data_IF_528940440032
#
_entry.id   IF_528940440032
#
_cell.length_a   1.000
_cell.length_b   1.000
_cell.length_c   1.000
_cell.angle_alpha   90.00
_cell.angle_beta   90.00
_cell.angle_gamma   90.00
#
_symmetry.space_group_name_H-M   'P 1'
#
loop_
_entity.id
_entity.type
_entity.pdbx_description
1 polymer ?
#
# COMPACT_ATOMS: atom_id res chain seq x y z
N UNK A 1 1.06 21.37 -17.15
CA UNK A 1 1.17 20.33 -18.66
C UNK A 1 -0.43 19.18 -18.24
N UNK A 2 -0.53 18.86 -19.89
CA UNK A 2 -1.49 18.46 -19.85
C UNK A 2 -1.39 16.89 -19.29
N UNK A 3 -2.27 16.37 -18.95
CA UNK A 3 -2.39 14.65 -18.38
C UNK A 3 -2.11 13.78 -19.37
N UNK A 4 -2.48 13.99 -20.34
CA UNK A 4 -2.74 13.04 -21.72
C UNK A 4 -1.86 13.74 -22.74
N UNK A 5 -0.37 12.42 -23.31
CA UNK A 5 0.27 13.48 -24.53
C UNK A 5 -0.89 13.30 -25.51
N UNK A 6 -1.94 12.51 -25.74
CA UNK A 6 -2.59 12.94 -27.17
C UNK A 6 -4.17 13.50 -26.33
N UNK A 7 -4.72 14.12 -27.61
CA UNK A 7 -5.87 15.18 -27.32
C UNK A 7 -7.03 13.82 -28.06
N UNK A 8 -8.44 14.22 -27.78
CA UNK A 8 -9.08 13.89 -28.09
C UNK A 8 -9.49 13.74 -29.29
N UNK A 9 -9.01 14.68 -30.03
CA UNK A 9 -9.24 14.92 -31.64
C UNK A 9 -8.16 13.58 -32.36
N UNK A 10 -6.73 14.09 -31.91
CA UNK A 10 -5.67 13.18 -32.07
C UNK A 10 -6.23 11.72 -31.87
N UNK A 11 -6.60 11.57 -31.00
CA UNK A 11 -7.19 9.66 -30.60
C UNK A 11 -8.14 9.36 -31.31
N UNK A 12 -9.05 10.41 -31.89
CA UNK A 12 -10.00 9.89 -32.83
C UNK A 12 -9.44 9.73 -34.43
N UNK A 13 -8.78 10.31 -34.29
CA UNK A 13 -7.83 10.50 -36.52
C UNK A 13 -6.90 9.20 -36.26
N UNK A 14 -6.02 8.68 -35.06
CA UNK A 14 -5.05 7.41 -35.21
C UNK A 14 -6.54 6.13 -35.00
N UNK A 15 -7.57 6.00 -34.46
CA UNK A 15 -8.27 5.16 -34.37
C UNK A 15 -8.95 5.23 -36.15
N UNK A 16 -9.31 6.51 -36.81
CA UNK A 16 -10.27 6.24 -37.92
C UNK A 16 -8.95 6.08 -38.84
N UNK A 17 -7.95 6.23 -38.46
CA UNK A 17 -7.05 5.72 -39.53
C UNK A 17 -6.75 4.27 -39.47
N UNK A 18 -6.69 3.92 -38.39
CA UNK A 18 -6.31 2.48 -38.16
C UNK A 18 -6.67 1.63 -38.73
N UNK A 19 -8.28 1.86 -38.67
CA UNK A 19 -9.74 1.31 -39.30
C UNK A 19 -9.55 1.52 -40.63
N UNK A 20 -9.37 2.37 -41.22
CA UNK A 20 -8.60 2.35 -42.61
C UNK A 20 -7.83 1.63 -43.37
N UNK A 21 -6.85 1.23 -42.44
CA UNK A 21 -5.49 0.62 -42.71
C UNK A 21 -6.23 -1.07 -42.72
N UNK A 22 -5.04 -1.47 -43.22
CA UNK A 22 -5.21 -3.21 -43.35
C UNK A 22 -4.34 -3.67 -42.29
N UNK A 23 -3.41 -2.67 -41.58
CA UNK A 23 -2.19 -3.23 -40.60
C UNK A 23 -2.59 -3.77 -39.42
N UNK A 24 -2.04 -4.70 -39.12
CA UNK A 24 -2.10 -4.87 -37.41
C UNK A 24 -2.09 -4.28 -36.21
N UNK A 25 -2.51 -3.89 -35.47
CA UNK A 25 -2.35 -3.24 -34.37
C UNK A 25 -0.99 -2.76 -34.18
N UNK A 26 -0.15 -4.18 -34.00
CA UNK A 26 0.95 -4.11 -34.01
C UNK A 26 1.87 -3.05 -34.79
N UNK A 27 1.40 -3.37 -35.76
CA UNK A 27 2.62 -2.83 -36.69
C UNK A 27 2.02 -1.28 -37.16
N UNK A 28 0.73 -0.68 -37.24
CA UNK A 28 0.10 0.47 -36.97
C UNK A 28 0.95 0.91 -35.80
N UNK A 29 0.38 0.22 -34.07
CA UNK A 29 1.40 1.40 -33.48
C UNK A 29 2.72 1.13 -33.51
N UNK A 30 3.61 0.54 -33.96
CA UNK A 30 4.84 0.94 -33.97
C UNK A 30 5.12 2.16 -35.11
N UNK A 31 4.50 1.80 -36.36
CA UNK A 31 4.29 3.08 -37.40
C UNK A 31 4.07 4.63 -36.78
N UNK A 32 3.26 4.73 -35.90
CA UNK A 32 2.60 6.05 -35.30
C UNK A 32 3.59 6.21 -33.81
N UNK A 33 4.69 5.22 -33.17
CA UNK A 33 5.54 5.19 -32.03
C UNK A 33 4.57 5.37 -30.91
N UNK A 34 3.45 4.17 -31.06
CA UNK A 34 2.58 4.13 -29.79
C UNK A 34 2.74 2.71 -29.14
N UNK A 35 2.50 2.48 -28.21
CA UNK A 35 2.34 1.49 -27.27
C UNK A 35 1.34 0.42 -28.12
N UNK A 36 1.45 -0.64 -27.83
CA UNK A 36 0.39 -1.81 -28.64
C UNK A 36 -0.42 -2.15 -27.98
N UNK A 37 -0.86 -1.78 -27.18
CA UNK A 37 -2.15 -2.33 -26.42
C UNK A 37 -3.19 -0.48 -26.60
N UNK A 38 -2.36 0.25 -27.38
CA UNK A 38 -3.07 1.67 -26.91
C UNK A 38 -3.72 2.08 -27.60
N UNK A 39 -3.87 1.69 -28.98
CA UNK A 39 -4.95 1.63 -30.13
C UNK A 39 -6.26 0.26 -29.71
N UNK A 40 -5.76 -0.49 -29.28
CA UNK A 40 -7.02 -1.45 -28.95
C UNK A 40 -7.51 -0.74 -27.83
N UNK A 41 -7.40 -0.52 -26.89
CA UNK A 41 -7.93 0.29 -25.44
C UNK A 41 -8.28 1.15 -25.71
N UNK A 42 -8.05 2.17 -26.53
CA UNK A 42 -8.93 3.67 -26.96
C UNK A 42 -10.00 2.82 -27.99
N UNK A 43 -10.28 1.79 -28.76
CA UNK A 43 -11.01 1.40 -29.15
C UNK A 43 -12.34 0.58 -28.35
N UNK A 44 -11.78 -0.05 -27.69
CA UNK A 44 -12.84 -0.71 -26.65
C UNK A 44 -13.00 0.11 -25.23
N UNK A 45 -12.89 1.02 -25.18
CA UNK A 45 -13.23 2.94 -24.45
C UNK A 45 -14.24 3.28 -25.28
N UNK A 46 -13.99 3.69 -26.77
CA UNK A 46 -14.76 4.25 -27.68
C UNK A 46 -16.39 3.08 -27.78
N UNK A 47 -16.14 1.89 -28.26
CA UNK A 47 -16.90 1.37 -28.01
C UNK A 47 -18.06 0.88 -26.67
N UNK A 48 -17.38 0.78 -25.44
CA UNK A 48 -17.80 0.88 -24.46
C UNK A 48 -18.58 1.80 -24.08
N UNK A 49 -18.27 3.25 -24.12
CA UNK A 49 -18.44 4.89 -22.70
C UNK A 49 -18.30 5.62 -24.31
N UNK A 50 -18.14 5.38 -25.63
CA UNK A 50 -18.59 5.99 -26.57
C UNK A 50 -17.49 7.41 -26.14
N UNK A 51 -17.42 8.77 -26.84
CA UNK A 51 -16.22 10.01 -26.88
C UNK A 51 -16.20 9.73 -24.93
N UNK A 52 -17.09 9.75 -24.12
CA UNK A 52 -16.37 9.49 -22.98
C UNK A 52 -15.41 9.10 -22.78
N UNK A 53 -14.94 7.80 -22.76
CA UNK A 53 -14.09 6.64 -22.65
C UNK A 53 -12.93 6.88 -22.74
N UNK A 54 -12.72 7.92 -24.12
CA UNK A 54 -11.23 8.29 -24.82
C UNK A 54 -10.87 9.65 -24.23
N UNK A 55 -12.00 10.63 -23.85
CA UNK A 55 -11.91 11.78 -22.84
C UNK A 55 -10.31 11.53 -21.79
N UNK A 56 -9.70 12.47 -21.81
CA UNK A 56 -8.97 12.74 -20.35
C UNK A 56 -9.86 13.45 -18.98
N UNK A 57 -9.97 12.22 -17.99
CA UNK A 57 -10.88 12.72 -17.05
C UNK A 57 -10.25 13.22 -15.55
N UNK A 58 -10.79 13.94 -15.28
CA UNK A 58 -10.05 15.06 -13.95
C UNK A 58 -10.14 14.73 -12.89
N UNK A 59 -11.77 13.69 -12.65
CA UNK A 59 -11.67 13.78 -11.09
C UNK A 59 -11.58 11.88 -11.36
N UNK A 60 -11.10 11.38 -9.89
CA UNK A 60 -11.55 10.03 -9.51
C UNK A 60 -12.98 9.87 -9.56
N UNK A 61 -12.74 8.39 -9.74
CA UNK A 61 -14.30 7.45 -9.57
C UNK A 61 -14.24 6.97 -8.24
N UNK A 62 -15.34 7.34 -7.75
CA UNK A 62 -16.12 6.61 -6.45
C UNK A 62 -16.25 5.64 -6.53
N UNK A 63 -16.57 4.65 -5.78
CA UNK A 63 -17.04 3.41 -5.71
C UNK A 63 -17.75 3.24 -4.01
N UNK A 64 -18.68 3.07 -4.30
CA UNK A 64 -19.35 2.63 -2.99
C UNK A 64 -19.24 1.35 -2.07
N UNK A 65 -19.17 1.37 -0.94
CA UNK A 65 -18.60 -0.05 -0.19
C UNK A 65 -19.46 -1.17 -0.89
N UNK A 66 -20.96 -0.99 -1.03
CA UNK A 66 -21.77 -1.82 -0.99
C UNK A 66 -21.18 -2.19 -3.04
N UNK A 67 -21.15 -1.40 -3.44
CA UNK A 67 -20.62 -1.78 -4.96
C UNK A 67 -19.47 -2.43 -5.13
N UNK A 68 -18.37 -2.26 -4.41
CA UNK A 68 -17.33 -3.29 -4.29
C UNK A 68 -17.55 -4.61 -3.66
N UNK A 69 -18.48 -4.60 -2.55
CA UNK A 69 -18.87 -5.61 -2.23
C UNK A 69 -19.55 -6.93 -3.17
N UNK A 70 -20.17 -6.17 -4.22
CA UNK A 70 -21.15 -6.88 -5.46
C UNK A 70 -19.88 -7.59 -6.12
N UNK A 71 -19.34 -6.69 -6.76
CA UNK A 71 -18.01 -7.29 -7.93
C UNK A 71 -17.39 -8.42 -7.07
N UNK A 72 -16.85 -7.93 -5.81
CA UNK A 72 -15.97 -8.99 -5.39
C UNK A 72 -16.27 -10.47 -5.35
N UNK A 73 -17.88 -10.33 -4.76
CA UNK A 73 -19.00 -11.47 -4.80
C UNK A 73 -19.09 -12.18 -6.23
N UNK A 74 -19.79 -11.17 -7.27
CA UNK A 74 -19.71 -11.47 -8.57
C UNK A 74 -18.01 -12.67 -8.96
N UNK A 75 -17.07 -12.29 -8.96
CA UNK A 75 -15.55 -12.88 -9.24
C UNK A 75 -15.46 -13.78 -8.37
N UNK A 76 -15.71 -13.58 -7.05
CA UNK A 76 -15.79 -15.11 -6.40
C UNK A 76 -16.59 -16.47 -6.89
N UNK A 77 -17.98 -15.96 -7.39
CA UNK A 77 -19.14 -16.75 -7.79
C UNK A 77 -18.42 -17.40 -9.20
N UNK A 78 -17.63 -16.89 -9.52
CA UNK A 78 -17.29 -17.32 -11.13
C UNK A 78 -17.91 -16.55 -12.61
N UNK A 79 -18.39 -15.48 -12.53
CA UNK A 79 -19.76 -14.84 -12.84
C UNK A 79 -18.63 -13.85 -13.87
N UNK A 80 -17.02 -13.99 -13.79
CA UNK A 80 -16.17 -13.43 -14.93
C UNK A 80 -14.96 -13.11 -14.22
N UNK A 81 -14.33 -13.23 -15.77
CA UNK A 81 -13.11 -12.55 -15.47
C UNK A 81 -12.66 -11.03 -14.65
N UNK A 82 -11.48 -11.16 -14.31
CA UNK A 82 -11.49 -9.34 -13.63
C UNK A 82 -11.69 -8.41 -14.78
N UNK A 83 -11.22 -9.30 -16.42
CA UNK A 83 -11.37 -7.96 -17.60
C UNK A 83 -13.00 -7.72 -17.65
N UNK A 84 -13.93 -8.91 -17.60
CA UNK A 84 -14.71 -9.19 -17.75
C UNK A 84 -15.77 -7.93 -17.07
N UNK A 85 -15.45 -8.06 -15.87
CA UNK A 85 -16.39 -8.01 -14.53
C UNK A 85 -16.10 -6.36 -14.59
N UNK A 86 -14.52 -5.73 -14.67
CA UNK A 86 -14.40 -4.49 -14.94
C UNK A 86 -14.73 -3.91 -16.30
N UNK A 87 -14.78 -4.41 -17.58
CA UNK A 87 -15.69 -3.17 -18.34
C UNK A 87 -17.49 -4.00 -18.31
N UNK A 88 -17.88 -4.90 -17.35
CA UNK A 88 -19.38 -5.11 -17.49
C UNK A 88 -20.24 -4.05 -16.86
N UNK A 89 -18.95 -3.63 -15.76
CA UNK A 89 -19.49 -2.60 -14.59
C UNK A 89 -18.91 -1.17 -14.85
N UNK A 90 -18.45 -0.97 -15.96
CA UNK A 90 -17.66 0.12 -16.11
C UNK A 90 -16.75 0.79 -14.78
N UNK A 91 -15.73 0.01 -14.87
CA UNK A 91 -14.17 0.19 -13.78
C UNK A 91 -13.51 0.86 -14.80
N UNK A 92 -12.66 2.09 -14.08
CA UNK A 92 -12.08 2.59 -14.78
C UNK A 92 -10.07 1.70 -14.70
N UNK A 93 -10.37 0.37 -13.95
CA UNK A 93 -8.94 -0.15 -14.03
C UNK A 93 -9.51 -1.68 -13.32
N UNK A 94 -8.72 -2.69 -14.30
CA UNK A 94 -8.68 -3.73 -13.65
C UNK A 94 -7.81 -4.32 -12.46
N UNK A 95 -6.52 -3.69 -12.07
CA UNK A 95 -5.95 -3.09 -11.32
C UNK A 95 -6.40 -3.00 -10.02
N UNK A 96 -7.87 -2.14 -10.01
CA UNK A 96 -8.53 -1.58 -8.68
C UNK A 96 -9.75 -2.58 -8.38
N UNK A 97 -9.84 -3.67 -9.49
CA UNK A 97 -10.64 -4.61 -8.78
C UNK A 97 -9.60 -5.78 -8.10
N UNK A 98 -8.53 -6.07 -8.63
CA UNK A 98 -7.24 -7.21 -8.09
C UNK A 98 -6.96 -6.46 -6.51
N UNK A 99 -6.83 -5.14 -6.64
CA UNK A 99 -6.49 -4.70 -5.48
C UNK A 99 -7.78 -4.81 -4.50
N UNK A 100 -8.59 -4.65 -4.63
CA UNK A 100 -10.31 -4.77 -3.91
C UNK A 100 -9.97 -6.23 -3.28
N UNK A 101 -9.89 -7.28 -4.35
CA UNK A 101 -9.79 -8.69 -3.60
C UNK A 101 -8.62 -9.01 -2.67
N UNK A 102 -7.48 -8.61 -3.03
CA UNK A 102 -6.39 -8.26 -2.13
C UNK A 102 -6.69 -8.17 -1.23
N UNK A 103 -7.54 -6.97 -0.94
CA UNK A 103 -7.43 -6.29 0.70
C UNK A 103 -8.56 -7.50 0.93
N UNK A 104 -9.75 -7.97 0.24
CA UNK A 104 -10.65 -8.40 1.06
C UNK A 104 -10.55 -9.68 1.64
N UNK A 105 -9.38 -10.69 0.37
CA UNK A 105 -8.83 -11.89 0.96
C UNK A 105 -8.07 -11.73 2.42
N UNK A 106 -7.80 -10.64 2.46
CA UNK A 106 -6.73 -10.49 3.67
C UNK A 106 -7.68 -10.30 5.34
N UNK A 107 -8.36 -8.96 4.83
CA UNK A 107 -8.97 -8.72 6.27
C UNK A 107 -10.41 -8.98 6.16
N UNK A 108 -11.54 -9.67 5.20
CA UNK A 108 -12.64 -9.47 4.99
C UNK A 108 -13.05 -8.52 4.44
N UNK A 109 -12.36 -6.67 4.60
CA UNK A 109 -12.98 -5.83 4.52
C UNK A 109 -12.90 -4.98 3.60
N UNK A 110 -13.86 -4.19 2.71
CA UNK A 110 -13.59 -2.99 1.92
C UNK A 110 -14.23 -1.50 2.15
N UNK A 111 -13.46 -0.71 2.44
CA UNK A 111 -14.03 0.57 2.62
C UNK A 111 -14.17 1.52 1.57
N UNK A 112 -15.15 1.92 1.23
CA UNK A 112 -15.69 3.23 0.36
C UNK A 112 -14.45 4.00 0.25
N UNK A 113 -13.78 4.98 0.85
CA UNK A 113 -12.33 5.51 0.83
C UNK A 113 -11.00 4.62 1.27
N UNK A 114 -10.21 5.45 1.06
CA UNK A 114 -8.82 5.24 1.08
C UNK A 114 -8.84 4.97 2.43
N UNK A 115 -7.89 4.44 3.12
CA UNK A 115 -7.99 4.53 4.49
C UNK A 115 -7.52 5.74 5.08
N UNK A 116 -8.40 6.89 5.50
CA UNK A 116 -7.15 7.75 6.05
C UNK A 116 -6.38 7.77 7.02
N UNK A 117 -4.97 8.14 6.79
CA UNK A 117 -3.92 8.35 7.78
C UNK A 117 -4.48 7.95 8.88
N UNK A 118 -4.61 7.25 9.95
CA UNK A 118 -4.72 6.83 11.39
C UNK A 118 -3.79 8.21 11.79
N UNK A 119 -4.91 8.48 12.70
CA UNK A 119 -4.74 9.78 13.79
C UNK A 119 -4.29 9.30 14.23
N UNK A 120 -2.42 9.53 15.18
CA UNK A 120 -1.62 8.49 16.03
C UNK A 120 -2.96 8.91 17.31
N UNK A 121 -2.85 7.94 17.91
CA UNK A 121 -3.60 7.63 19.28
C UNK A 121 -2.79 8.31 20.18
N UNK A 122 -2.80 9.30 20.98
CA UNK A 122 -1.63 10.22 21.98
C UNK A 122 -1.63 9.40 23.19
N UNK A 123 0.06 8.84 23.18
CA UNK A 123 0.38 7.84 24.48
C UNK A 123 0.53 8.72 25.44
N UNK A 124 0.36 8.33 26.48
CA UNK A 124 0.57 8.41 27.89
C UNK A 124 2.24 8.75 28.04
N UNK A 125 2.40 9.95 28.65
CA UNK A 125 4.24 10.22 28.89
C UNK A 125 4.77 9.36 30.14
N UNK A 126 5.73 8.66 29.84
CA UNK A 126 6.06 7.98 30.88
C UNK A 126 7.26 9.48 31.57
N UNK A 127 7.00 9.47 32.91
CA UNK A 127 8.51 10.26 33.87
C UNK A 127 9.57 9.45 33.63
N UNK A 128 10.62 10.15 34.40
CA UNK A 128 11.94 9.34 34.46
C UNK A 128 12.46 7.96 35.18
N UNK A 129 11.23 8.22 36.68
CA UNK A 129 11.22 7.75 37.40
C UNK A 129 10.18 6.01 37.23
N UNK A 130 9.19 6.45 36.27
CA UNK A 130 8.62 5.39 35.87
C UNK A 130 9.33 4.34 35.25
N UNK A 131 10.35 5.09 34.11
CA UNK A 131 11.25 4.09 33.53
C UNK A 131 12.36 3.27 33.77
N UNK A 132 12.76 4.18 34.82
CA UNK A 132 13.61 3.26 36.00
C UNK A 132 12.77 2.26 37.15
N UNK A 133 11.64 2.64 37.39
CA UNK A 133 10.88 1.22 37.76
C UNK A 133 10.81 0.33 37.21
N UNK A 134 10.30 0.37 36.32
CA UNK A 134 10.42 -0.67 34.83
C UNK A 134 11.38 -1.43 34.48
N UNK A 135 12.39 -0.93 34.20
CA UNK A 135 13.36 -1.50 34.33
C UNK A 135 13.81 -2.00 35.17
N UNK A 136 13.97 -2.02 36.63
CA UNK A 136 14.50 -2.79 37.90
C UNK A 136 13.29 -3.79 38.05
N UNK A 137 12.22 -3.55 37.81
CA UNK A 137 10.85 -4.70 37.63
C UNK A 137 11.19 -5.64 36.43
N UNK A 138 11.81 -5.11 35.26
CA UNK A 138 11.91 -6.21 34.33
C UNK A 138 12.95 -7.13 34.91
N UNK A 139 14.33 -6.12 35.33
CA UNK A 139 15.44 -7.03 35.75
C UNK A 139 15.19 -8.14 36.66
N UNK A 140 14.12 -7.66 37.41
CA UNK A 140 14.21 -8.61 39.00
C UNK A 140 13.42 -10.06 38.84
N UNK A 141 12.34 -9.63 37.31
CA UNK A 141 11.52 -10.73 37.18
C UNK A 141 11.91 -11.47 35.99
N UNK A 142 12.84 -11.34 35.39
CA UNK A 142 12.81 -11.64 33.78
C UNK A 142 11.59 -11.60 33.08
N UNK A 143 10.99 -10.51 33.59
CA UNK A 143 10.03 -10.29 32.10
C UNK A 143 10.22 -9.91 30.48
N UNK A 144 9.08 -10.95 29.85
CA UNK A 144 9.17 -10.67 28.62
C UNK A 144 8.69 -8.90 27.99
N UNK A 145 8.75 -8.37 27.12
CA UNK A 145 8.31 -7.22 25.99
C UNK A 145 6.63 -7.35 26.47
N UNK A 146 5.96 -8.33 26.46
CA UNK A 146 4.59 -8.48 26.58
C UNK A 146 4.19 -8.21 27.92
N UNK A 147 4.79 -9.26 28.91
CA UNK A 147 4.77 -8.31 30.24
C UNK A 147 4.72 -7.27 30.63
N UNK A 148 5.91 -6.60 29.88
CA UNK A 148 6.26 -5.61 30.14
C UNK A 148 5.45 -4.14 29.96
N UNK A 149 4.52 -4.72 28.28
CA UNK A 149 3.92 -3.71 27.50
C UNK A 149 2.39 -3.64 28.20
N UNK A 150 2.14 -4.62 29.22
CA UNK A 150 0.94 -4.82 29.83
C UNK A 150 1.32 -4.41 31.61
N UNK A 151 2.18 -4.39 31.91
CA UNK A 151 2.48 -3.49 33.27
C UNK A 151 1.95 -1.85 33.38
N UNK A 152 3.29 -1.82 31.92
CA UNK A 152 3.30 0.05 32.01
C UNK A 152 1.71 0.36 31.47
N UNK A 153 1.05 -0.11 30.52
CA UNK A 153 -0.19 0.33 30.24
C UNK A 153 0.01 0.67 29.30
N UNK A 154 -1.04 2.04 28.60
CA UNK A 154 -0.94 2.86 27.53
C UNK A 154 0.22 3.94 26.96
N UNK A 155 0.98 2.98 26.90
CA UNK A 155 2.07 3.87 26.17
C UNK A 155 2.45 3.12 25.10
N UNK A 156 2.72 4.17 23.33
CA UNK A 156 3.24 3.80 22.20
C UNK A 156 4.56 4.42 22.35
N UNK A 157 5.89 3.81 22.90
CA UNK A 157 7.10 3.93 22.35
C UNK A 157 7.49 4.50 20.96
N UNK A 158 8.68 5.12 20.55
CA UNK A 158 9.25 5.05 19.17
C UNK A 158 10.57 3.74 19.71
N UNK A 159 10.65 2.71 19.16
CA UNK A 159 11.34 1.90 19.39
C UNK A 159 12.32 1.96 17.99
N UNK A 160 13.82 2.80 18.41
CA UNK A 160 14.52 2.36 16.92
C UNK A 160 15.57 1.04 17.08
N UNK A 161 14.91 -0.27 16.27
CA UNK A 161 15.79 -1.18 15.98
C UNK A 161 16.42 -1.61 14.73
N UNK A 162 17.81 -2.74 14.78
CA UNK A 162 17.93 -2.78 13.99
C UNK A 162 17.33 -3.53 12.79
N UNK A 163 18.07 -4.02 11.35
CA UNK A 163 17.57 -5.25 10.37
C UNK A 163 18.00 -6.74 11.00
N UNK A 164 18.35 -6.78 12.10
CA UNK A 164 18.08 -8.53 12.03
C UNK A 164 17.02 -9.53 11.98
N UNK A 165 17.02 -10.67 11.64
CA UNK A 165 16.31 -11.27 11.57
C UNK A 165 15.67 -11.76 12.64
N UNK A 166 15.90 -11.03 13.83
CA UNK A 166 14.94 -11.10 14.92
C UNK A 166 13.57 -10.36 15.15
N UNK A 167 14.40 -9.52 14.91
CA UNK A 167 13.43 -7.94 14.75
C UNK A 167 12.83 -7.42 13.68
N UNK A 168 13.02 -8.62 12.71
CA UNK A 168 12.30 -8.47 11.27
C UNK A 168 11.10 -9.73 11.19
N UNK A 169 11.10 -10.46 12.35
CA UNK A 169 10.22 -11.81 12.38
C UNK A 169 8.93 -11.17 12.44
N UNK A 170 8.04 -12.05 11.65
CA UNK A 170 6.88 -11.67 12.19
C UNK A 170 5.82 -11.41 13.79
N UNK A 171 6.57 -12.51 13.97
CA UNK A 171 5.80 -12.31 15.55
C UNK A 171 6.27 -11.10 16.28
N UNK A 172 7.50 -10.23 16.12
CA UNK A 172 7.68 -9.25 16.90
C UNK A 172 6.99 -8.17 16.52
N UNK A 173 7.00 -8.21 14.64
CA UNK A 173 6.05 -6.93 14.09
C UNK A 173 4.83 -7.36 14.54
N UNK A 174 4.34 -8.37 15.23
CA UNK A 174 2.63 -8.50 15.34
C UNK A 174 2.56 -7.99 16.71
N UNK A 175 3.72 -8.10 17.44
CA UNK A 175 3.83 -7.74 19.14
C UNK A 175 3.82 -5.80 18.68
N UNK A 176 5.07 -5.84 18.08
CA UNK A 176 4.65 -4.19 17.97
C UNK A 176 3.31 -3.55 17.31
N UNK A 177 2.91 -3.90 16.13
CA UNK A 177 1.57 -3.47 15.79
C UNK A 177 -0.12 -3.70 17.04
N UNK A 178 0.26 -4.76 17.90
CA UNK A 178 -0.71 -5.03 18.70
C UNK A 178 -0.50 -3.91 20.33
N UNK A 179 0.62 -3.43 20.24
CA UNK A 179 1.17 -2.69 21.39
C UNK A 179 1.54 -0.96 20.74
N UNK A 180 0.15 -0.91 19.85
CA UNK A 180 0.33 0.41 18.93
C UNK A 180 2.07 0.86 18.55
N UNK A 181 3.04 0.30 19.19
CA UNK A 181 4.87 0.76 19.12
C UNK A 181 5.49 0.93 17.98
N UNK A 182 5.61 1.99 17.05
CA UNK A 182 6.27 2.91 16.25
C UNK A 182 7.76 2.42 16.36
N UNK A 183 8.07 1.58 15.09
CA UNK A 183 9.58 0.95 14.92
C UNK A 183 10.23 1.99 13.79
N UNK A 184 11.45 2.65 14.47
CA UNK A 184 11.94 3.29 13.32
C UNK A 184 13.30 2.24 13.45
N UNK A 185 13.97 2.30 11.63
CA UNK A 185 14.78 1.24 11.41
C UNK A 185 15.95 1.94 10.72
N UNK A 186 16.66 1.69 10.43
CA UNK A 186 18.17 2.18 9.21
C UNK A 186 17.65 1.90 7.99
N UNK A 187 17.70 3.09 7.30
CA UNK A 187 17.79 2.44 5.86
C UNK A 187 18.63 1.16 5.05
N UNK A 188 18.14 0.36 4.25
CA UNK A 188 18.23 -0.49 3.30
C UNK A 188 19.95 -0.51 3.44
N UNK A 189 20.65 -1.69 3.14
CA UNK A 189 21.88 -1.41 3.29
C UNK A 189 23.04 -0.13 3.99
N UNK A 190 22.44 0.26 4.88
CA UNK A 190 22.87 1.47 5.51
C UNK A 190 23.03 1.66 7.02
N UNK A 191 24.51 0.61 7.12
CA UNK A 191 24.92 0.26 8.44
C UNK A 191 24.92 1.16 9.46
N UNK A 192 25.93 2.65 9.18
CA UNK A 192 25.93 4.20 9.79
C UNK A 192 25.06 4.20 10.75
N UNK A 193 23.69 4.25 9.98
CA UNK A 193 22.67 4.45 10.83
C UNK A 193 22.66 4.29 11.87
N UNK A 194 23.07 3.17 12.62
CA UNK A 194 23.35 2.23 13.73
C UNK A 194 24.43 2.13 14.50
N UNK A 195 25.33 2.91 13.80
CA UNK A 195 26.45 3.19 14.60
C UNK A 195 27.26 3.73 15.93
N UNK A 196 25.76 5.20 15.80
CA UNK A 196 25.98 5.61 17.05
C UNK A 196 25.32 4.73 18.36
N UNK A 197 23.93 4.29 17.67
CA UNK A 197 23.68 3.18 18.93
C UNK A 197 24.99 1.96 19.70
N UNK A 198 25.54 1.15 18.25
CA UNK A 198 26.39 0.31 18.22
C UNK A 198 27.58 0.45 19.75
N UNK A 199 28.13 2.19 18.82
CA UNK A 199 29.07 2.96 19.70
C UNK A 199 28.68 2.68 21.30
N UNK A 200 27.85 3.39 21.46
CA UNK A 200 27.15 4.06 23.06
C UNK A 200 27.22 2.57 23.67
N UNK A 201 26.45 1.35 22.82
CA UNK A 201 26.42 0.05 23.54
C UNK A 201 27.34 -0.65 24.01
N UNK A 202 28.43 -0.39 23.02
CA UNK A 202 29.75 -0.78 23.35
C UNK A 202 30.60 -0.19 24.77
N UNK A 203 31.15 1.05 24.73
CA UNK A 203 31.23 2.16 25.32
C UNK A 203 30.25 1.56 27.32
N UNK A 204 28.94 1.63 27.04
CA UNK A 204 28.50 1.43 28.06
C UNK A 204 28.63 -0.06 28.66
N UNK A 205 28.57 -1.14 28.01
CA UNK A 205 29.06 -2.38 28.51
C UNK A 205 30.82 -2.40 28.99
N UNK A 206 31.34 -1.75 28.44
CA UNK A 206 32.64 -1.63 28.66
C UNK A 206 33.16 -1.10 30.13
N UNK A 207 32.50 0.12 30.41
CA UNK A 207 32.26 0.93 31.06
C UNK A 207 31.34 0.75 32.37
N UNK A 208 30.49 0.07 32.64
CA UNK A 208 29.21 -0.33 33.53
C UNK A 208 28.61 -1.45 33.57
N UNK A 209 29.06 -2.46 32.95
CA UNK A 209 28.65 -4.05 32.73
C UNK A 209 29.92 -4.60 32.75
N UNK A 210 30.53 -4.80 33.52
CA UNK A 210 31.46 -6.27 34.31
C UNK A 210 30.68 -7.52 33.97
#
# INVERSE_FOLDING_TARGET
MPRSRYTLAEKLALITEFQSSSLSITAFSKQHGLDHHTIGQWELRLQRDGINGLMATTKNQHYSKAFKQMIIQAYLNGEGTLQELTNKYQMRSTSQLRNWLIKYNRDQTVTASPSRKQVPKMSRKTTFNERVEIVEWINKGNHSYSEAAEFVGDVHPVVHIDRGSAYTSGTFNNFLAKHEVTRSMSRPGTPYDNAPMEHWWNEFKLRWID
#
